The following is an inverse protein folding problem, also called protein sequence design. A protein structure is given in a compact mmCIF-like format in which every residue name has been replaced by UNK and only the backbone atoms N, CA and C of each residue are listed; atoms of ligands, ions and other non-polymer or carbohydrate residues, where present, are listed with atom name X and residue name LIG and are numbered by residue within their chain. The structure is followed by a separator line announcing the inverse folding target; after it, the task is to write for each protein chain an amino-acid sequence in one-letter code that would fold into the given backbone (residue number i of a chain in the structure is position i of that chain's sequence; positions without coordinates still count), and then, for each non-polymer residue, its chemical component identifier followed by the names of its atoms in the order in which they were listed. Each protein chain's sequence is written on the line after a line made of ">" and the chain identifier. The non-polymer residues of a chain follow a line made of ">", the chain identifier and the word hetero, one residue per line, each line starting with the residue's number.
data_IF_379317098157
#
_entry.id   IF_379317098157
#
_cell.length_a   1.000
_cell.length_b   1.000
_cell.length_c   1.000
_cell.angle_alpha   90.00
_cell.angle_beta   90.00
_cell.angle_gamma   90.00
#
_symmetry.space_group_name_H-M   'P 1'
#
loop_
_entity.id
_entity.type
_entity.pdbx_description
1 polymer ?
#
# COMPACT_ATOMS: atom_id res chain seq x y z
N UNK A 1 0.77 -8.68 17.32
CA UNK A 1 1.99 -8.90 16.25
C UNK A 1 1.97 -8.86 15.04
N UNK A 2 2.43 -7.97 14.06
CA UNK A 2 2.12 -7.45 12.90
C UNK A 2 2.98 -7.84 12.20
N UNK A 3 2.50 -8.17 10.94
CA UNK A 3 3.70 -8.31 10.00
C UNK A 3 3.69 -6.80 8.86
N UNK A 4 4.80 -6.87 8.77
CA UNK A 4 5.41 -5.22 7.73
C UNK A 4 5.22 -5.78 6.38
N UNK A 5 4.14 -5.36 5.51
CA UNK A 5 4.38 -4.97 4.07
C UNK A 5 4.98 -3.87 3.34
N UNK A 6 5.15 -4.18 2.26
CA UNK A 6 5.46 -2.87 1.27
C UNK A 6 4.89 -2.94 -0.09
N UNK A 7 4.21 -2.16 -0.92
CA UNK A 7 3.60 -2.16 -1.75
C UNK A 7 4.61 -1.06 -3.10
N UNK A 8 5.13 -1.76 -3.94
CA UNK A 8 5.77 -0.67 -5.02
C UNK A 8 4.30 -0.94 -5.94
N UNK A 9 4.42 1.03 -6.73
CA UNK A 9 3.71 0.85 -7.43
C UNK A 9 4.56 1.57 -8.66
N UNK A 10 3.96 1.22 -9.46
CA UNK A 10 4.52 2.16 -11.10
C UNK A 10 2.91 2.96 -11.64
N UNK A 11 3.66 4.33 -11.56
CA UNK A 11 2.63 5.38 -12.36
C UNK A 11 2.43 5.24 -13.92
N UNK A 12 0.87 5.21 -14.26
CA UNK A 12 1.20 5.05 -15.54
C UNK A 12 0.38 6.52 -15.95
N UNK A 13 0.75 7.37 -15.16
CA UNK A 13 0.52 8.98 -15.11
C UNK A 13 1.57 9.50 -14.42
N UNK A 14 2.71 10.08 -15.41
CA UNK A 14 3.62 10.75 -14.58
C UNK A 14 3.31 11.97 -13.34
N UNK A 15 4.08 12.77 -12.67
CA UNK A 15 3.39 13.70 -11.65
C UNK A 15 2.03 13.06 -10.86
N UNK A 16 1.79 12.41 -11.30
CA UNK A 16 0.69 11.71 -9.88
C UNK A 16 0.98 11.17 -8.29
N UNK A 17 2.41 11.45 -8.50
CA UNK A 17 2.73 10.30 -7.25
C UNK A 17 2.31 10.99 -5.75
N UNK A 18 2.57 12.33 -6.12
CA UNK A 18 1.32 12.94 -4.36
C UNK A 18 0.15 12.69 -4.49
N UNK A 19 -0.75 12.53 -6.26
CA UNK A 19 -1.92 12.29 -5.68
C UNK A 19 -1.87 10.76 -4.76
N UNK A 20 -1.63 9.97 -5.56
CA UNK A 20 -1.50 8.65 -4.53
C UNK A 20 -0.94 8.45 -3.18
N UNK A 21 0.03 9.26 -2.71
CA UNK A 21 0.52 10.25 -1.16
C UNK A 21 -0.56 10.28 -0.40
N UNK A 22 -1.62 11.54 -0.88
CA UNK A 22 -2.45 11.53 -0.27
C UNK A 22 -3.90 11.16 -0.12
N UNK A 23 -3.64 9.95 -1.34
CA UNK A 23 -5.24 9.22 -1.46
C UNK A 23 -4.79 7.87 -0.24
N UNK A 24 -3.22 7.29 -0.07
CA UNK A 24 -3.61 6.05 0.19
C UNK A 24 -2.87 6.62 1.92
N UNK A 25 -2.12 7.64 2.53
CA UNK A 25 -2.19 8.17 3.99
C UNK A 25 -2.95 8.42 4.68
N UNK A 26 -2.51 7.28 5.99
CA UNK A 26 -3.30 6.97 6.66
C UNK A 26 -4.44 6.20 6.62
N UNK A 27 -4.82 5.52 5.59
CA UNK A 27 -5.66 4.53 5.18
C UNK A 27 -5.36 3.43 6.31
N UNK A 28 -6.58 2.77 6.87
CA UNK A 28 -6.62 2.24 8.07
C UNK A 28 -8.27 1.33 7.63
N UNK A 29 -7.90 -0.23 8.30
CA UNK A 29 -9.48 -0.97 8.14
C UNK A 29 -9.85 -0.21 9.05
N UNK A 30 -11.50 -0.33 8.36
CA UNK A 30 -13.14 0.22 8.86
C UNK A 30 -13.41 -0.68 9.64
N UNK A 31 -12.74 -2.50 9.17
CA UNK A 31 -13.98 -3.41 9.75
C UNK A 31 -13.50 -4.14 11.12
N UNK A 32 -14.36 -4.65 11.92
CA UNK A 32 -13.81 -4.80 13.23
C UNK A 32 -13.00 -6.12 13.37
N UNK A 33 -12.98 -6.80 12.44
CA UNK A 33 -12.25 -8.20 11.76
C UNK A 33 -11.15 -7.78 11.69
N UNK A 34 -10.59 -6.81 10.69
CA UNK A 34 -9.55 -6.68 10.21
C UNK A 34 -8.89 -4.96 11.32
N UNK A 35 -7.30 -5.84 10.92
CA UNK A 35 -6.51 -5.11 11.65
C UNK A 35 -5.26 -4.90 10.90
N UNK A 36 -5.55 -3.38 10.13
CA UNK A 36 -4.08 -2.98 9.18
C UNK A 36 -4.44 -1.77 8.87
N UNK A 37 -3.59 -1.18 9.24
CA UNK A 37 -3.03 0.35 8.93
C UNK A 37 -2.15 0.69 7.39
N UNK A 38 -2.00 1.82 6.87
CA UNK A 38 -1.06 2.15 6.21
C UNK A 38 0.22 3.11 7.16
N UNK A 39 1.42 2.69 7.42
CA UNK A 39 1.92 3.60 8.16
C UNK A 39 2.71 4.81 7.50
N UNK A 40 3.37 4.55 6.05
CA UNK A 40 3.58 5.50 5.72
C UNK A 40 3.67 5.43 3.85
N UNK A 41 3.76 6.63 3.48
CA UNK A 41 3.78 6.55 2.20
C UNK A 41 4.91 7.72 1.20
N UNK A 42 5.89 7.30 0.30
CA UNK A 42 6.34 8.15 0.17
C UNK A 42 6.66 8.20 -2.16
N UNK A 43 7.21 9.05 -2.53
CA UNK A 43 7.54 8.84 -3.70
C UNK A 43 9.19 8.38 -3.75
N UNK A 44 9.54 7.84 -4.74
CA UNK A 44 10.56 7.08 -4.84
C UNK A 44 11.39 7.11 -6.44
N UNK A 45 12.74 7.37 -6.03
CA UNK A 45 13.14 7.53 -7.24
C UNK A 45 13.73 5.73 -7.47
N UNK A 46 13.50 5.79 -8.94
CA UNK A 46 13.96 4.54 -9.22
C UNK A 46 13.47 3.41 -10.54
N UNK A 47 13.09 2.42 -10.42
CA UNK A 47 12.35 1.54 -11.49
C UNK A 47 11.35 1.68 -10.62
N UNK A 48 10.72 2.26 -9.91
CA UNK A 48 9.02 2.23 -9.11
C UNK A 48 8.99 3.64 -9.09
N UNK A 49 7.85 4.10 -8.74
CA UNK A 49 7.31 5.60 -8.40
C UNK A 49 7.08 6.09 -7.29
N UNK A 50 6.38 4.62 -6.62
CA UNK A 50 5.61 5.31 -5.38
C UNK A 50 6.21 3.68 -4.03
N UNK A 51 6.20 4.15 -3.20
CA UNK A 51 6.30 3.01 -2.20
C UNK A 51 5.39 3.41 -0.87
N UNK A 52 4.67 2.19 -0.35
CA UNK A 52 3.80 2.40 0.31
C UNK A 52 4.10 1.10 1.31
N UNK A 53 4.20 1.54 2.74
CA UNK A 53 4.52 0.33 4.04
C UNK A 53 2.74 0.40 4.48
N UNK A 54 2.84 -0.52 4.82
CA UNK A 54 1.55 -1.06 5.79
C UNK A 54 1.94 -2.19 6.87
N UNK A 55 1.49 -2.34 8.00
CA UNK A 55 1.16 -2.77 8.72
C UNK A 55 0.22 -3.70 8.96
N UNK A 56 -0.08 -5.17 9.05
CA UNK A 56 -1.41 -5.63 8.92
C UNK A 56 -1.14 -7.04 9.54
N UNK A 57 -1.98 -7.82 10.28
CA UNK A 57 -1.99 -9.07 11.39
C UNK A 57 -2.43 -9.98 10.23
N UNK A 58 -3.08 -10.26 9.16
CA UNK A 58 -3.59 -11.09 8.60
C UNK A 58 -3.12 -11.01 7.31
N UNK A 59 -2.28 -12.26 6.52
CA UNK A 59 -2.17 -12.30 4.95
C UNK A 59 -3.34 -11.80 4.40
N UNK A 60 -4.35 -12.21 4.61
CA UNK A 60 -5.24 -12.23 3.65
C UNK A 60 -5.98 -9.63 3.39
N UNK A 61 -5.26 -9.24 4.42
CA UNK A 61 -5.37 -8.23 4.56
C UNK A 61 -3.87 -7.26 3.55
N UNK A 62 -3.62 -7.97 3.49
CA UNK A 62 -2.66 -7.31 2.51
C UNK A 62 -3.57 -7.57 0.99
N UNK A 63 -3.82 -8.56 0.79
CA UNK A 63 -4.10 -8.83 -0.71
C UNK A 63 -5.06 -7.77 -1.04
N UNK A 64 -6.52 -7.03 0.19
CA UNK A 64 -7.46 -6.32 0.28
C UNK A 64 -6.73 -5.23 -0.24
N UNK A 65 -5.64 -4.54 0.77
CA UNK A 65 -4.93 -3.07 0.10
C UNK A 65 -4.47 -3.26 -1.00
N UNK A 66 -4.13 -4.28 -1.79
CA UNK A 66 -3.53 -4.28 -2.93
C UNK A 66 -4.72 -3.71 -4.17
N UNK A 67 -5.77 -4.76 -3.73
CA UNK A 67 -6.62 -4.88 -4.36
C UNK A 67 -7.13 -3.63 -4.71
N UNK A 68 -7.79 -2.46 -3.53
CA UNK A 68 -8.19 -1.51 -3.30
C UNK A 68 -7.39 -0.53 -4.64
N UNK A 69 -5.31 -0.52 -4.68
CA UNK A 69 -5.10 0.25 -5.39
C UNK A 69 -4.98 -0.11 -6.74
N UNK A 70 -5.76 -1.54 -7.01
CA UNK A 70 -6.38 -1.78 -8.58
C UNK A 70 -7.66 -1.57 -8.74
N UNK A 71 -8.91 -1.18 -7.97
CA UNK A 71 -9.72 -1.28 -8.73
C UNK A 71 -10.34 -0.07 -7.69
N UNK A 72 -9.83 1.25 -7.16
CA UNK A 72 -10.26 2.21 -6.60
C UNK A 72 -10.15 2.77 -8.52
N UNK A 73 -11.39 3.82 -8.68
CA UNK A 73 -11.11 4.15 -9.79
C UNK A 73 -10.37 5.30 -10.25
N UNK A 74 -9.70 6.04 -8.93
CA UNK A 74 -8.85 7.03 -8.91
C UNK A 74 -7.20 6.39 -8.95
N UNK A 75 -6.90 5.89 -8.11
CA UNK A 75 -6.15 5.05 -8.28
C UNK A 75 -5.79 4.03 -9.64
N UNK A 76 -6.58 3.21 -10.09
CA UNK A 76 -6.58 2.67 -11.24
C UNK A 76 -6.38 3.15 -12.39
N UNK A 77 -6.49 4.84 -12.31
CA UNK A 77 -6.40 5.47 -13.67
C UNK A 77 -4.74 6.18 -13.21
N UNK A 78 -4.15 6.00 -12.25
CA UNK A 78 -2.97 6.57 -12.20
C UNK A 78 -1.91 5.35 -11.91
N UNK A 79 -2.19 4.06 -11.24
CA UNK A 79 -1.31 3.11 -11.34
C UNK A 79 -1.31 2.29 -12.42
N UNK A 80 0.02 1.96 -12.92
CA UNK A 80 -0.16 0.91 -14.17
C UNK A 80 0.13 -0.52 -13.43
N UNK A 81 0.88 -1.03 -12.48
CA UNK A 81 1.63 -1.69 -11.89
C UNK A 81 1.91 -1.60 -10.86
N UNK A 82 1.43 -2.61 -9.48
CA UNK A 82 1.89 -3.21 -8.46
C UNK A 82 2.79 -4.27 -7.86
N UNK A 83 3.47 -4.27 -7.13
CA UNK A 83 4.02 -5.51 -6.83
C UNK A 83 4.60 -5.25 -5.25
N UNK A 84 4.50 -6.44 -4.22
CA UNK A 84 4.41 -6.75 -2.66
C UNK A 84 5.47 -7.19 -2.73
N UNK A 85 6.27 -6.70 -1.45
CA UNK A 85 7.04 -7.07 -0.88
C UNK A 85 6.47 -7.46 1.05
N UNK A 86 6.94 -8.79 1.38
CA UNK A 86 5.98 -8.81 2.65
C UNK A 86 7.66 -9.46 3.70
N UNK A 87 7.46 -9.02 4.84
CA UNK A 87 8.39 -9.40 6.20
C UNK A 87 7.88 -11.20 6.24
N UNK A 88 8.76 -11.80 6.42
CA UNK A 88 8.85 -13.45 6.41
C UNK A 88 8.45 -13.30 8.23
N UNK A 89 8.81 -12.46 9.07
CA UNK A 89 8.53 -12.49 10.30
C UNK A 89 7.32 -11.86 10.72
N UNK A 90 6.14 -12.27 11.85
CA UNK A 90 5.38 -11.37 12.31
C UNK A 90 5.80 -9.87 13.54
N UNK A 91 7.17 -9.38 13.73
CA UNK A 91 7.80 -9.21 15.14
C UNK A 91 7.61 -7.49 15.06
N UNK A 92 6.63 -7.11 13.98
CA UNK A 92 6.36 -5.58 13.81
C UNK A 92 5.25 -5.05 15.01
N UNK A 93 5.84 -4.09 16.09
CA UNK A 93 5.22 -3.64 17.00
C UNK A 93 4.40 -2.69 16.66
N UNK A 94 4.15 -2.64 15.75
CA UNK A 94 2.94 -1.25 15.17
C UNK A 94 2.55 0.17 16.09
#
# INVERSE_FOLDING_TARGET
>A
MYYRGYILIRLKVIGTEWKVVEKLSGLKSTEPEEDWKITYVIPIYGGWDVIVECSFKKLKDLDKIVTFCRVDQDLSAWIEETTTLMGSKNDYPA
#
